data_IF_176940171255
#
_entry.id   IF_176940171255
#
_cell.length_a   1.000
_cell.length_b   1.000
_cell.length_c   1.000
_cell.angle_alpha   90.00
_cell.angle_beta   90.00
_cell.angle_gamma   90.00
#
_symmetry.space_group_name_H-M   'P 1'
#
loop_
_entity.id
_entity.type
_entity.pdbx_description
1 polymer ?
#
# COMPACT_ATOMS: atom_id res chain seq x y z
N UNK A 1 27.71 24.31 32.68
CA UNK A 1 27.08 24.88 33.98
C UNK A 1 25.69 24.26 34.23
N UNK A 2 24.42 24.57 32.96
CA UNK A 2 23.36 24.24 33.88
C UNK A 2 22.70 22.23 33.73
N UNK A 3 23.30 22.34 32.59
CA UNK A 3 22.98 20.59 32.74
C UNK A 3 23.89 19.62 33.76
N UNK A 4 24.85 20.14 33.90
CA UNK A 4 25.40 19.67 34.94
C UNK A 4 25.25 19.44 36.40
N UNK A 5 24.65 21.30 36.71
CA UNK A 5 23.62 21.02 38.10
C UNK A 5 22.61 20.13 38.05
N UNK A 6 21.72 20.13 36.32
CA UNK A 6 20.53 18.90 36.53
C UNK A 6 21.30 17.55 36.70
N UNK A 7 22.01 17.18 36.28
CA UNK A 7 23.05 15.64 37.14
C UNK A 7 22.93 15.47 37.97
N UNK A 8 24.24 17.07 38.97
CA UNK A 8 24.28 17.20 40.20
C UNK A 8 23.25 16.42 41.55
N UNK A 9 22.05 17.40 40.92
CA UNK A 9 20.55 17.43 41.94
C UNK A 9 19.82 16.24 41.20
N UNK A 10 20.17 15.27 40.35
CA UNK A 10 19.42 14.57 40.08
C UNK A 10 18.05 14.45 39.50
N UNK A 11 17.86 15.48 38.89
CA UNK A 11 16.86 15.56 38.55
C UNK A 11 15.57 14.98 37.89
N UNK A 12 15.70 14.24 37.28
CA UNK A 12 15.29 12.85 36.33
C UNK A 12 14.84 11.84 37.33
N UNK A 13 15.56 12.21 38.65
CA UNK A 13 15.23 10.82 39.81
C UNK A 13 14.03 11.52 40.23
N UNK A 14 13.94 12.80 40.81
CA UNK A 14 12.99 13.79 41.08
C UNK A 14 11.88 14.04 40.29
N UNK A 15 11.37 14.16 39.30
CA UNK A 15 10.71 14.03 38.43
C UNK A 15 9.73 12.26 38.37
N UNK A 16 10.74 11.48 38.93
CA UNK A 16 10.20 9.98 38.98
C UNK A 16 9.48 10.11 40.41
N UNK A 17 9.96 10.48 41.23
CA UNK A 17 9.58 10.44 42.44
C UNK A 17 8.00 11.08 42.33
N UNK A 18 8.15 12.59 41.90
CA UNK A 18 7.42 13.44 41.81
C UNK A 18 5.60 12.76 41.39
N UNK A 19 6.10 12.18 40.22
CA UNK A 19 5.09 11.36 39.48
C UNK A 19 4.95 10.51 40.05
N UNK A 20 5.00 9.45 41.15
CA UNK A 20 4.86 7.99 41.78
C UNK A 20 3.74 9.23 43.18
N UNK A 21 3.80 10.33 43.60
CA UNK A 21 3.43 10.91 44.72
C UNK A 21 2.43 11.67 44.14
N UNK A 22 1.98 12.42 43.03
CA UNK A 22 1.11 12.67 42.50
C UNK A 22 0.43 12.00 41.38
N UNK A 23 -0.66 11.89 41.48
CA UNK A 23 -1.42 11.07 40.60
C UNK A 23 -2.36 12.34 40.03
N UNK A 24 -2.04 13.52 39.41
CA UNK A 24 -2.81 14.46 39.37
C UNK A 24 -1.94 15.23 38.12
N UNK A 25 -3.18 14.90 36.97
CA UNK A 25 -2.75 15.61 35.39
C UNK A 25 -2.30 16.78 35.87
N UNK A 26 -2.90 17.60 36.32
CA UNK A 26 -2.29 18.95 36.72
C UNK A 26 -0.97 19.26 36.75
N UNK A 27 -0.02 18.04 37.44
CA UNK A 27 1.23 18.35 37.48
C UNK A 27 2.37 17.67 36.64
N UNK A 28 1.28 16.42 35.91
CA UNK A 28 1.80 15.62 34.84
C UNK A 28 2.11 16.31 33.67
N UNK A 29 0.92 16.95 32.79
CA UNK A 29 1.36 17.63 32.06
C UNK A 29 2.05 18.68 31.96
N UNK A 30 2.50 19.84 32.42
CA UNK A 30 3.81 20.65 33.10
C UNK A 30 4.88 19.63 33.24
N UNK A 31 5.23 18.78 33.61
CA UNK A 31 5.97 17.73 33.66
C UNK A 31 6.48 17.34 32.67
N UNK A 32 5.27 16.46 31.73
CA UNK A 32 6.11 15.84 30.40
C UNK A 32 6.28 16.68 29.36
N UNK A 33 5.87 17.90 29.78
CA UNK A 33 6.38 19.12 28.49
C UNK A 33 7.50 20.02 28.70
N UNK A 34 8.04 20.07 30.35
CA UNK A 34 8.97 20.24 30.47
C UNK A 34 10.10 19.61 29.83
N UNK A 35 9.80 17.88 29.97
CA UNK A 35 10.84 17.52 29.43
C UNK A 35 11.00 16.98 28.46
N UNK A 36 10.15 16.90 27.28
CA UNK A 36 9.85 16.98 26.23
C UNK A 36 10.88 18.16 25.28
N UNK A 37 10.37 19.41 25.80
CA UNK A 37 11.35 20.71 25.28
C UNK A 37 12.63 20.53 26.14
N UNK A 38 13.02 20.29 26.89
CA UNK A 38 14.53 19.88 28.04
C UNK A 38 14.86 19.03 26.92
N UNK A 39 14.75 17.19 26.82
CA UNK A 39 15.16 16.97 25.83
C UNK A 39 15.17 16.92 24.10
N UNK A 40 14.20 17.82 23.19
CA UNK A 40 14.38 18.30 22.56
C UNK A 40 15.39 18.82 21.87
N UNK A 41 15.91 19.86 23.05
CA UNK A 41 17.33 20.81 22.91
C UNK A 41 18.74 20.05 23.68
N UNK A 42 18.57 18.89 23.48
CA UNK A 42 19.92 18.03 24.13
C UNK A 42 20.43 17.95 22.66
N UNK A 43 21.61 18.29 23.19
CA UNK A 43 22.53 17.83 21.45
C UNK A 43 23.97 17.71 22.01
N UNK A 44 23.84 17.80 23.33
CA UNK A 44 25.58 17.13 24.12
C UNK A 44 24.91 15.39 23.80
N UNK A 45 26.33 14.65 23.60
CA UNK A 45 25.93 13.42 23.37
C UNK A 45 25.52 12.52 25.09
N UNK A 46 26.51 12.82 25.29
CA UNK A 46 26.92 12.82 27.44
C UNK A 46 25.56 12.97 27.92
N UNK A 47 24.58 14.27 27.75
CA UNK A 47 23.45 14.80 28.32
C UNK A 47 22.49 13.85 27.29
N UNK A 48 22.71 12.79 26.24
CA UNK A 48 21.50 11.82 26.24
C UNK A 48 21.70 10.80 26.48
N UNK A 49 23.14 10.19 27.02
CA UNK A 49 23.74 8.91 27.79
C UNK A 49 23.13 8.84 28.85
N UNK A 50 23.17 10.26 29.65
CA UNK A 50 23.01 9.94 30.85
C UNK A 50 21.26 10.40 31.27
N UNK A 51 20.36 11.00 30.43
CA UNK A 51 19.08 11.05 30.37
C UNK A 51 18.19 9.40 30.15
N UNK A 52 19.18 8.77 29.51
CA UNK A 52 18.73 7.77 28.35
C UNK A 52 19.35 5.97 29.49
N UNK A 53 20.55 6.35 30.80
CA UNK A 53 20.79 5.05 30.82
C UNK A 53 20.60 4.58 32.01
N UNK A 54 19.84 5.40 32.78
CA UNK A 54 19.19 5.33 34.55
C UNK A 54 17.59 4.66 34.16
N UNK A 55 17.45 3.88 33.97
CA UNK A 55 15.90 3.77 33.44
C UNK A 55 15.01 4.83 33.64
N UNK A 56 15.47 5.96 34.12
CA UNK A 56 14.19 7.32 34.75
C UNK A 56 13.61 7.34 33.59
N UNK A 57 13.78 7.78 31.94
CA UNK A 57 13.15 8.10 31.09
C UNK A 57 12.30 6.67 30.77
N UNK A 58 12.28 5.08 30.63
CA UNK A 58 11.91 4.16 30.66
C UNK A 58 10.33 4.58 31.96
N UNK A 59 11.43 4.62 33.01
CA UNK A 59 9.91 4.32 34.26
C UNK A 59 9.31 6.09 34.12
N UNK A 60 9.67 7.23 33.98
CA UNK A 60 8.66 8.03 32.90
C UNK A 60 7.17 7.48 32.12
N UNK A 61 7.99 6.96 30.90
CA UNK A 61 7.35 6.18 29.91
C UNK A 61 6.09 5.04 30.47
N UNK A 62 6.45 4.19 30.95
CA UNK A 62 5.46 3.60 31.85
C UNK A 62 4.66 3.76 32.95
N UNK A 63 4.76 5.31 32.94
CA UNK A 63 4.18 5.50 34.87
C UNK A 63 2.28 5.49 33.97
N UNK A 64 1.44 4.84 34.91
CA UNK A 64 0.19 5.07 34.37
C UNK A 64 -0.33 6.22 34.39
N UNK A 65 -0.07 6.93 33.48
CA UNK A 65 -1.24 8.00 33.09
C UNK A 65 -2.93 7.99 33.07
N UNK A 66 -3.83 8.65 32.89
CA UNK A 66 -5.00 8.56 32.67
C UNK A 66 -5.38 10.00 31.79
N UNK A 67 -5.86 8.99 30.80
CA UNK A 67 -6.14 10.05 29.37
C UNK A 67 -7.20 10.57 29.39
N UNK A 68 -8.16 9.89 29.87
CA UNK A 68 -9.92 9.58 29.61
C UNK A 68 -10.49 10.80 30.02
N UNK A 69 -9.96 12.12 29.91
CA UNK A 69 -10.49 13.50 30.59
C UNK A 69 -9.95 14.59 30.76
N UNK A 70 -8.93 14.08 30.10
CA UNK A 70 -8.06 15.37 30.21
C UNK A 70 -7.00 15.56 28.86
N UNK A 71 -6.18 16.84 28.41
CA UNK A 71 -5.44 17.82 27.25
C UNK A 71 -4.10 16.99 27.63
N UNK A 72 -3.84 15.39 28.49
CA UNK A 72 -2.87 14.78 28.49
C UNK A 72 -1.68 14.15 27.55
N UNK A 73 -2.90 13.73 26.28
CA UNK A 73 -2.41 13.09 25.10
C UNK A 73 -1.11 13.61 24.58
N UNK A 74 -1.56 14.39 24.48
CA UNK A 74 -0.72 15.44 23.42
C UNK A 74 0.62 15.46 24.36
N UNK A 75 1.04 15.91 25.49
CA UNK A 75 1.95 16.29 25.97
C UNK A 75 2.47 15.05 26.50
N UNK A 76 2.02 13.59 26.55
CA UNK A 76 3.15 12.95 26.42
C UNK A 76 3.41 12.13 25.66
N UNK A 77 2.76 12.23 24.12
CA UNK A 77 2.88 11.95 22.87
C UNK A 77 4.12 12.76 22.40
N UNK A 78 3.81 14.05 22.60
CA UNK A 78 5.10 15.02 22.60
C UNK A 78 6.49 14.49 22.79
N UNK A 79 6.34 14.17 24.64
CA UNK A 79 7.45 13.52 25.12
C UNK A 79 8.15 12.28 24.27
N UNK A 80 7.21 11.50 24.12
CA UNK A 80 7.59 10.19 23.63
C UNK A 80 8.79 10.43 22.09
N UNK A 81 7.88 11.44 21.17
CA UNK A 81 8.50 12.00 20.22
C UNK A 81 9.97 12.45 20.62
N UNK A 82 9.78 13.50 21.12
CA UNK A 82 11.13 13.88 21.93
C UNK A 82 12.10 13.16 22.13
N UNK A 83 11.70 12.07 23.00
CA UNK A 83 12.93 11.12 23.52
C UNK A 83 12.97 10.40 22.17
N UNK A 84 12.40 9.72 20.48
CA UNK A 84 12.40 9.37 20.15
C UNK A 84 13.42 10.28 18.68
N UNK A 85 13.17 11.35 19.11
CA UNK A 85 13.56 12.32 18.37
C UNK A 85 15.75 11.99 18.15
N UNK A 86 15.90 11.23 19.65
CA UNK A 86 17.51 11.09 20.46
C UNK A 86 18.31 10.17 19.72
N UNK A 87 17.33 9.40 20.10
CA UNK A 87 17.73 8.01 19.78
C UNK A 87 18.50 7.88 18.64
N UNK A 88 19.38 7.08 18.17
CA UNK A 88 20.47 6.29 17.21
C UNK A 88 21.13 4.97 17.26
N UNK A 89 21.92 4.28 16.85
CA UNK A 89 22.03 3.16 17.05
C UNK A 89 23.21 2.63 18.22
N UNK A 90 23.58 3.55 18.63
CA UNK A 90 24.40 3.17 19.99
C UNK A 90 23.56 3.72 21.26
N UNK A 91 22.38 4.37 21.40
CA UNK A 91 21.30 4.72 22.33
C UNK A 91 20.17 4.16 22.57
N UNK A 92 19.93 3.29 21.30
CA UNK A 92 18.69 2.36 21.31
C UNK A 92 18.70 1.26 22.18
N UNK A 93 19.74 0.43 22.86
CA UNK A 93 20.13 -0.48 23.80
C UNK A 93 19.70 0.30 25.30
N UNK A 94 20.21 1.55 25.49
CA UNK A 94 19.76 1.99 26.21
C UNK A 94 18.49 2.19 26.61
N UNK A 95 17.34 2.41 25.98
CA UNK A 95 15.70 1.97 26.17
C UNK A 95 15.15 0.59 26.15
N UNK A 96 15.70 0.14 25.99
CA UNK A 96 15.58 -1.51 25.90
C UNK A 96 15.63 -2.65 26.42
N UNK A 97 14.63 -3.44 27.04
CA UNK A 97 15.17 -4.19 28.48
C UNK A 97 15.83 -5.46 27.37
N UNK A 98 16.79 -6.23 27.67
CA UNK A 98 17.10 -7.70 26.77
C UNK A 98 16.79 -8.61 27.67
N UNK A 99 17.12 -9.74 27.66
CA UNK A 99 16.76 -11.24 28.66
C UNK A 99 17.34 -11.99 27.79
N UNK A 100 18.12 -13.06 27.72
CA UNK A 100 19.08 -14.04 27.38
C UNK A 100 18.80 -13.86 25.40
N UNK A 101 19.27 -12.87 25.29
CA UNK A 101 19.82 -11.69 23.55
C UNK A 101 18.41 -11.56 23.06
N UNK A 102 17.23 -11.65 23.94
CA UNK A 102 15.78 -11.20 22.86
C UNK A 102 15.46 -9.81 24.10
N UNK A 103 15.28 -8.57 23.36
CA UNK A 103 14.23 -8.07 23.64
C UNK A 103 13.17 -7.96 24.16
N UNK A 104 12.93 -7.97 25.73
CA UNK A 104 11.62 -8.31 26.05
C UNK A 104 11.18 -7.02 26.51
N UNK A 105 10.85 -6.20 26.46
CA UNK A 105 10.37 -4.64 26.48
C UNK A 105 11.31 -3.56 26.13
N UNK A 106 10.31 -2.53 25.32
CA UNK A 106 10.60 -1.56 24.97
C UNK A 106 9.39 -0.65 25.17
N UNK A 107 9.27 0.18 26.35
CA UNK A 107 8.18 0.87 26.50
C UNK A 107 8.21 2.17 25.37
N UNK A 108 9.40 2.63 25.03
CA UNK A 108 9.13 3.32 24.22
C UNK A 108 8.45 3.74 22.94
N UNK A 109 8.33 2.43 22.35
CA UNK A 109 7.87 1.68 21.34
C UNK A 109 6.23 1.48 21.70
N UNK A 110 6.22 0.58 22.16
CA UNK A 110 4.65 -0.16 23.03
C UNK A 110 3.57 0.58 23.73
N UNK A 111 4.32 1.69 24.35
CA UNK A 111 3.62 2.74 24.91
C UNK A 111 3.14 3.97 23.87
N UNK A 112 4.07 3.96 22.62
CA UNK A 112 3.27 4.85 21.33
C UNK A 112 2.34 4.25 20.57
N UNK A 113 2.50 2.81 20.65
CA UNK A 113 1.55 2.83 19.17
C UNK A 113 0.19 2.25 20.02
N UNK A 114 -0.23 3.04 21.65
CA UNK A 114 -1.15 2.87 22.49
C UNK A 114 -2.18 3.95 21.42
N UNK A 115 -1.07 5.12 21.29
CA UNK A 115 -1.71 6.51 20.39
C UNK A 115 -1.89 6.76 19.37
N UNK A 116 -1.70 5.31 18.29
CA UNK A 116 -1.34 4.98 16.60
C UNK A 116 -2.81 5.17 16.23
N UNK A 117 -3.93 5.28 16.96
CA UNK A 117 -5.53 5.13 16.01
C UNK A 117 -6.35 6.30 17.00
N UNK A 118 -5.32 7.20 17.51
CA UNK A 118 -5.38 9.03 18.75
C UNK A 118 -6.50 9.33 17.87
N UNK A 119 -8.08 10.07 17.64
CA UNK A 119 -8.65 10.91 16.89
C UNK A 119 -7.88 12.06 16.17
N UNK A 120 -7.28 12.95 17.28
CA UNK A 120 -5.93 13.91 16.55
C UNK A 120 -4.99 13.51 15.42
N UNK A 121 -5.08 13.72 14.75
CA UNK A 121 -4.13 13.96 13.49
C UNK A 121 -2.91 14.20 13.80
N UNK A 122 -2.39 15.05 14.66
CA UNK A 122 -1.31 15.50 15.10
C UNK A 122 -0.84 14.31 16.10
N UNK A 123 -1.16 13.91 16.61
CA UNK A 123 -0.93 12.89 17.54
C UNK A 123 -0.59 11.78 16.73
N UNK A 124 -1.31 11.05 15.90
CA UNK A 124 -1.10 10.28 14.79
C UNK A 124 0.11 10.29 14.35
N UNK A 125 0.75 11.15 13.74
CA UNK A 125 1.90 12.25 12.67
C UNK A 125 3.08 11.95 13.77
N UNK A 126 3.25 12.36 14.71
CA UNK A 126 3.94 12.64 15.97
C UNK A 126 4.07 11.16 16.41
N UNK A 127 3.31 10.16 16.41
CA UNK A 127 3.69 8.58 16.43
C UNK A 127 4.18 8.03 15.38
N UNK A 128 3.55 8.36 13.75
CA UNK A 128 4.40 7.81 13.14
C UNK A 128 6.01 8.43 13.26
N UNK A 129 6.17 9.55 13.09
CA UNK A 129 7.11 9.75 13.23
C UNK A 129 8.39 9.30 14.37
N UNK A 130 7.67 8.91 15.48
CA UNK A 130 8.11 8.28 16.46
C UNK A 130 8.81 6.71 15.92
N UNK A 131 7.51 5.93 15.31
CA UNK A 131 7.61 4.83 14.78
C UNK A 131 8.99 4.81 13.72
N UNK A 132 9.31 5.74 12.76
CA UNK A 132 10.04 5.83 11.55
C UNK A 132 11.47 5.99 12.05
N UNK A 133 11.66 6.90 13.52
CA UNK A 133 12.96 7.09 14.37
C UNK A 133 13.28 5.75 14.41
N UNK A 134 12.50 5.12 14.78
CA UNK A 134 12.97 3.69 15.69
C UNK A 134 13.12 2.41 14.59
N UNK A 135 12.44 2.57 13.69
CA UNK A 135 12.54 1.43 12.20
C UNK A 135 14.20 1.80 11.96
N UNK A 136 14.28 2.90 11.18
CA UNK A 136 15.60 3.78 10.91
C UNK A 136 16.96 3.44 11.72
N UNK A 137 16.89 3.08 13.18
CA UNK A 137 17.88 2.71 13.80
C UNK A 137 18.31 1.52 14.50
N UNK A 138 16.87 0.74 14.34
CA UNK A 138 16.58 -0.44 14.84
C UNK A 138 18.43 -1.67 14.34
N UNK A 139 18.34 -2.86 16.02
CA UNK A 139 19.05 -3.37 15.21
C UNK A 139 18.56 -4.67 14.95
N UNK A 140 19.21 -6.14 14.37
CA UNK A 140 18.25 -7.64 14.53
C UNK A 140 17.70 -7.58 15.85
N UNK A 141 17.59 -7.17 16.87
CA UNK A 141 17.21 -7.57 18.43
C UNK A 141 15.92 -6.90 18.08
N UNK A 142 15.63 -5.48 17.72
CA UNK A 142 14.55 -5.01 18.01
C UNK A 142 13.76 -5.41 16.87
N UNK A 143 14.16 -5.65 15.80
CA UNK A 143 13.22 -5.55 14.38
C UNK A 143 12.57 -6.99 14.40
N UNK A 144 13.40 -8.38 15.28
CA UNK A 144 12.66 -9.14 15.92
C UNK A 144 11.65 -8.88 16.95
N UNK A 145 12.02 -8.13 18.00
CA UNK A 145 10.93 -7.85 19.19
C UNK A 145 9.36 -6.99 18.19
N UNK A 146 9.73 -6.24 17.39
CA UNK A 146 8.77 -5.62 16.80
C UNK A 146 8.05 -6.45 15.46
N UNK A 147 8.38 -7.43 14.96
CA UNK A 147 8.01 -7.93 14.00
C UNK A 147 7.43 -9.61 14.55
N UNK A 148 7.26 -9.98 15.98
CA UNK A 148 6.76 -10.75 16.71
C UNK A 148 5.66 -10.55 17.61
N UNK A 149 4.59 -11.23 17.75
CA UNK A 149 3.09 -11.16 18.26
C UNK A 149 3.84 -10.96 19.09
N UNK A 150 2.86 -10.48 20.27
CA UNK A 150 1.80 -9.24 19.94
C UNK A 150 2.03 -7.86 19.34
N UNK A 151 3.39 -7.39 19.35
CA UNK A 151 3.92 -6.18 18.84
C UNK A 151 3.52 -6.14 17.31
N UNK A 152 3.74 -6.93 16.57
CA UNK A 152 3.76 -7.06 15.40
C UNK A 152 2.53 -7.04 14.37
N UNK A 153 1.27 -7.15 15.10
CA UNK A 153 -0.41 -6.40 15.23
C UNK A 153 -0.39 -5.30 14.42
N UNK A 154 0.30 -4.06 15.04
CA UNK A 154 0.41 -2.96 14.91
C UNK A 154 0.44 -2.49 13.26
N UNK A 155 1.23 -3.39 12.86
CA UNK A 155 0.95 -3.43 10.84
C UNK A 155 0.26 -4.19 9.75
N UNK A 156 -0.12 -5.11 10.60
CA UNK A 156 -1.46 -5.37 10.26
C UNK A 156 -2.68 -4.77 10.38
N UNK A 157 -2.69 -3.95 11.36
CA UNK A 157 -3.72 -3.82 12.05
C UNK A 157 -4.04 -1.87 10.93
N UNK A 158 -2.49 -1.40 10.86
CA UNK A 158 -2.29 -0.42 10.02
C UNK A 158 -3.15 -0.34 8.57
N UNK A 159 -2.57 -1.80 7.85
CA UNK A 159 -2.90 -2.18 6.65
C UNK A 159 -4.73 -2.96 6.31
N UNK A 160 -5.27 -3.50 7.97
CA UNK A 160 -6.27 -3.43 7.77
C UNK A 160 -7.15 -1.99 8.08
N UNK A 161 -7.27 -1.12 8.43
CA UNK A 161 -7.65 0.34 8.54
C UNK A 161 -7.42 0.93 7.48
N UNK A 162 -6.29 0.77 6.57
CA UNK A 162 -6.56 1.47 5.21
C UNK A 162 -7.31 0.68 4.25
N UNK A 163 -7.75 -0.71 4.19
CA UNK A 163 -8.52 -1.38 3.65
C UNK A 163 -10.30 -0.95 4.17
N UNK A 164 -9.94 -0.79 5.51
CA UNK A 164 -11.57 -0.14 5.91
C UNK A 164 -11.87 1.34 5.44
N UNK A 165 -10.65 2.39 4.91
CA UNK A 165 -10.82 3.26 4.46
C UNK A 165 -11.67 3.08 2.75
N UNK A 166 -10.54 1.94 2.47
CA UNK A 166 -11.09 1.65 1.12
C UNK A 166 -12.40 1.41 1.36
N UNK A 167 -12.87 0.77 1.68
CA UNK A 167 -14.36 0.59 1.97
C UNK A 167 -15.37 1.36 2.16
N UNK A 168 -15.19 2.13 3.12
CA UNK A 168 -15.72 3.55 3.01
C UNK A 168 -16.35 4.41 2.17
N UNK A 169 -14.59 4.56 1.10
CA UNK A 169 -14.86 5.43 0.22
C UNK A 169 -15.57 5.13 -0.82
N UNK A 170 -15.89 3.59 -1.00
CA UNK A 170 -16.81 2.96 -2.04
C UNK A 170 -18.07 2.89 -1.79
N UNK A 171 -18.74 2.88 -0.59
CA UNK A 171 -19.76 3.19 0.31
C UNK A 171 -20.24 4.67 0.22
N UNK A 172 -19.55 5.60 0.45
CA UNK A 172 -20.16 7.01 0.13
C UNK A 172 -20.15 7.58 -1.18
N UNK A 173 -18.82 6.52 -2.21
CA UNK A 173 -19.42 6.66 -3.64
C UNK A 173 -20.50 5.82 -4.19
N UNK A 174 -20.79 4.70 -3.54
CA UNK A 174 -22.41 4.20 -3.80
C UNK A 174 -23.60 4.87 -3.43
N UNK A 175 -23.66 5.91 -2.00
CA UNK A 175 -24.33 6.40 -1.83
C UNK A 175 -25.15 7.14 -2.79
N UNK A 176 -26.63 6.86 -3.20
CA UNK A 176 -27.12 8.17 -4.01
C UNK A 176 -28.05 8.93 -3.16
N UNK A 177 -27.58 9.83 -3.60
CA UNK A 177 -28.04 11.32 -3.22
C UNK A 177 -28.07 11.99 -4.17
N UNK A 178 -29.09 12.90 -4.36
CA UNK A 178 -29.31 13.68 -5.17
C UNK A 178 -28.82 14.82 -5.08
N UNK A 179 -27.63 15.52 -6.25
CA UNK A 179 -26.87 16.28 -6.19
C UNK A 179 -25.63 16.71 -5.82
N UNK A 180 -24.60 16.64 -6.68
CA UNK A 180 -23.21 17.27 -6.29
C UNK A 180 -23.32 18.36 -5.51
N UNK A 181 -23.14 18.12 -4.37
CA UNK A 181 -22.70 19.30 -3.87
C UNK A 181 -21.28 19.77 -4.07
N UNK A 182 -20.88 21.05 -3.77
CA UNK A 182 -19.22 21.03 -3.29
C UNK A 182 -18.71 20.65 -2.26
N UNK A 183 -19.81 20.52 -1.23
CA UNK A 183 -19.59 19.68 0.18
C UNK A 183 -18.99 17.57 -0.08
N UNK A 184 -19.89 17.53 -0.65
CA UNK A 184 -19.44 16.11 -1.36
C UNK A 184 -17.90 16.20 -2.02
N UNK A 185 -17.80 16.80 -2.76
CA UNK A 185 -16.35 17.07 -3.61
C UNK A 185 -15.56 16.71 -2.74
N UNK A 186 -15.45 17.73 -1.57
CA UNK A 186 -14.24 18.23 -0.65
C UNK A 186 -14.47 16.97 0.58
N UNK A 187 -15.65 16.30 0.79
CA UNK A 187 -15.15 14.96 1.49
C UNK A 187 -14.41 13.86 1.03
N UNK A 188 -14.71 13.63 -0.51
CA UNK A 188 -14.45 12.71 -1.28
C UNK A 188 -12.91 13.03 -1.52
N UNK A 189 -12.09 14.28 -1.23
CA UNK A 189 -11.11 15.07 -1.53
C UNK A 189 -10.56 14.22 -0.06
N UNK A 190 -10.53 14.83 1.40
CA UNK A 190 -10.57 14.24 2.49
C UNK A 190 -10.20 12.83 2.45
N UNK A 191 -11.64 12.14 1.96
CA UNK A 191 -11.56 10.36 1.97
C UNK A 191 -10.19 9.75 1.04
N UNK A 192 -10.14 10.61 0.10
CA UNK A 192 -8.95 10.04 -0.37
C UNK A 192 -7.69 10.40 0.32
N UNK A 193 -7.73 11.75 0.40
CA UNK A 193 -6.05 12.00 1.49
C UNK A 193 -5.70 11.19 2.40
N UNK A 194 -6.87 11.00 3.49
CA UNK A 194 -6.06 9.28 4.15
C UNK A 194 -5.72 8.91 3.96
N UNK A 195 -6.53 8.04 2.37
CA UNK A 195 -6.16 6.72 2.04
C UNK A 195 -4.19 7.02 1.52
N UNK A 196 -4.16 8.14 0.96
CA UNK A 196 -2.82 8.83 0.61
C UNK A 196 -2.20 9.03 1.42
N UNK A 197 -2.64 9.25 2.55
CA UNK A 197 -1.61 9.87 3.63
C UNK A 197 -1.17 8.34 4.64
N UNK A 198 -2.03 7.33 4.54
CA UNK A 198 -1.46 5.78 5.03
C UNK A 198 -0.44 5.14 3.93
N UNK A 199 -0.85 5.60 2.42
CA UNK A 199 0.17 5.14 1.82
C UNK A 199 1.64 5.41 1.82
N UNK A 200 1.30 6.70 1.94
CA UNK A 200 2.85 7.46 2.55
C UNK A 200 4.08 6.73 3.56
N UNK A 201 2.88 6.76 4.62
CA UNK A 201 3.32 6.35 6.04
C UNK A 201 3.81 4.34 5.43
N UNK A 202 3.26 4.30 4.86
CA UNK A 202 3.48 2.50 4.46
C UNK A 202 4.76 2.81 3.44
N UNK A 203 4.93 3.37 2.69
CA UNK A 203 5.76 4.03 1.85
C UNK A 203 7.56 4.00 2.62
N UNK A 204 7.32 4.98 3.54
CA UNK A 204 8.29 5.42 4.58
C UNK A 204 8.63 4.31 5.21
N UNK A 205 8.10 3.40 5.82
CA UNK A 205 8.34 1.93 6.37
C UNK A 205 9.31 1.41 5.31
N UNK A 206 8.40 0.81 4.14
CA UNK A 206 9.44 0.19 3.23
C UNK A 206 10.93 0.56 3.01
N UNK A 207 10.86 1.81 2.59
CA UNK A 207 12.32 2.97 2.29
C UNK A 207 13.07 2.88 3.32
N UNK A 208 12.81 2.12 5.07
CA UNK A 208 13.55 1.85 5.61
C UNK A 208 14.61 1.02 5.32
N UNK A 209 16.05 1.05 5.49
CA UNK A 209 17.05 0.35 5.28
C UNK A 209 16.86 -1.24 5.77
N UNK A 210 16.06 -1.76 6.31
CA UNK A 210 15.96 -3.36 6.46
C UNK A 210 15.04 -3.98 5.68
N UNK A 211 15.85 -4.95 5.27
CA UNK A 211 15.36 -6.10 3.89
C UNK A 211 13.93 -6.83 5.26
N UNK A 212 14.29 -7.01 5.86
CA UNK A 212 13.62 -7.79 6.95
C UNK A 212 11.98 -7.18 7.25
N UNK A 213 12.04 -6.37 7.54
CA UNK A 213 11.02 -5.43 7.62
C UNK A 213 9.67 -5.09 6.53
N UNK A 214 10.76 -4.62 5.75
CA UNK A 214 10.32 -4.38 4.37
C UNK A 214 9.64 -5.80 3.74
N UNK A 215 9.59 -6.80 4.28
CA UNK A 215 9.46 -7.93 3.31
C UNK A 215 8.26 -8.15 3.90
N UNK A 216 8.01 -8.36 5.70
CA UNK A 216 7.07 -8.53 6.62
C UNK A 216 5.92 -7.36 6.14
N UNK A 217 6.09 -6.36 6.10
CA UNK A 217 5.08 -4.98 5.51
C UNK A 217 4.50 -5.59 4.34
N UNK A 218 5.23 -5.49 3.39
CA UNK A 218 4.91 -5.98 1.72
C UNK A 218 4.14 -7.24 1.76
N UNK A 219 4.27 -8.12 2.59
CA UNK A 219 3.30 -9.60 2.82
C UNK A 219 2.15 -9.05 3.60
N UNK A 220 2.16 -8.07 4.60
CA UNK A 220 0.72 -7.79 4.98
C UNK A 220 -0.18 -6.95 4.11
N UNK A 221 0.65 -5.82 3.10
CA UNK A 221 -0.17 -5.33 2.15
C UNK A 221 -0.03 -5.71 0.94
N UNK A 222 0.38 -7.39 0.61
CA UNK A 222 -0.29 -8.02 0.04
C UNK A 222 -1.35 -8.58 0.14
N UNK A 223 -1.31 -9.54 1.60
CA UNK A 223 -2.41 -10.27 2.08
C UNK A 223 -3.52 -9.67 2.39
N UNK A 224 -3.56 -8.41 2.91
CA UNK A 224 -4.45 -7.75 3.68
C UNK A 224 -5.48 -6.52 2.63
N UNK A 225 -4.26 -6.26 1.60
CA UNK A 225 -5.09 -5.44 0.41
C UNK A 225 -5.22 -5.37 -0.77
N UNK A 226 -3.98 -5.79 -1.18
CA UNK A 226 -3.37 -5.35 -2.68
C UNK A 226 -4.69 -6.86 -3.58
N UNK A 227 -4.55 -8.25 -2.69
CA UNK A 227 -4.93 -9.47 -3.02
C UNK A 227 -6.70 -9.05 -2.93
N UNK A 228 -7.07 -9.24 -1.77
CA UNK A 228 -8.65 -8.81 -1.75
C UNK A 228 -9.08 -7.57 -2.30
N UNK A 229 -8.29 -6.69 -3.38
CA UNK A 229 -9.45 -5.67 -4.25
C UNK A 229 -9.00 -6.71 -5.45
N UNK A 230 -7.71 -6.83 -5.97
CA UNK A 230 -7.15 -7.25 -7.17
C UNK A 230 -8.01 -8.77 -7.82
N UNK A 231 -7.94 -9.58 -6.74
CA UNK A 231 -8.55 -10.94 -7.16
C UNK A 231 -10.31 -11.04 -7.83
N UNK A 232 -10.96 -10.29 -6.75
CA UNK A 232 -12.62 -9.81 -7.12
C UNK A 232 -12.36 -9.16 -8.46
N UNK A 233 -11.81 -8.20 -8.46
CA UNK A 233 -11.61 -6.93 -9.76
C UNK A 233 -11.51 -8.31 -10.45
N UNK A 234 -10.30 -8.84 -11.13
CA UNK A 234 -10.09 -9.65 -11.84
C UNK A 234 -10.96 -10.95 -11.96
N UNK A 235 -12.26 -10.90 -11.48
CA UNK A 235 -12.91 -12.08 -11.02
C UNK A 235 -12.29 -13.75 -11.13
N UNK A 236 -11.18 -13.47 -10.60
CA UNK A 236 -10.17 -14.61 -10.19
C UNK A 236 -10.68 -15.55 -9.16
N UNK A 237 -11.64 -14.90 -8.20
CA UNK A 237 -12.42 -15.66 -6.93
C UNK A 237 -13.94 -15.33 -7.79
N UNK A 238 -14.67 -16.39 -6.93
CA UNK A 238 -16.10 -16.29 -6.66
C UNK A 238 -16.43 -15.04 -5.43
N UNK A 239 -17.27 -14.45 -5.73
CA UNK A 239 -17.64 -13.61 -5.18
C UNK A 239 -18.49 -14.25 -3.98
N UNK A 240 -17.84 -13.51 -2.50
CA UNK A 240 -18.40 -14.05 -1.46
C UNK A 240 -18.89 -13.06 -0.87
N UNK A 241 -20.00 -12.42 -0.98
CA UNK A 241 -20.98 -11.70 0.10
C UNK A 241 -20.72 -10.02 0.27
N UNK A 242 -20.85 -9.10 -0.52
CA UNK A 242 -21.09 -8.15 -0.01
C UNK A 242 -20.52 -7.29 0.66
N UNK A 243 -18.90 -7.31 0.60
CA UNK A 243 -18.33 -6.52 1.31
C UNK A 243 -16.85 -6.47 0.24
N UNK A 244 -17.34 -6.70 -0.57
CA UNK A 244 -16.16 -6.60 -1.99
C UNK A 244 -16.02 -5.19 -2.09
N UNK A 245 -15.30 -4.44 -2.44
CA UNK A 245 -15.05 -2.95 -3.21
C UNK A 245 -15.57 -2.71 -4.91
N UNK A 246 -16.23 -1.90 -5.17
CA UNK A 246 -16.20 -1.64 -6.70
C UNK A 246 -15.09 -1.86 -7.31
N UNK A 247 -15.50 -2.07 -8.79
CA UNK A 247 -14.64 -2.06 -9.61
C UNK A 247 -13.70 -0.88 -9.85
N UNK A 248 -14.58 0.17 -10.16
CA UNK A 248 -14.07 1.81 -10.06
C UNK A 248 -13.15 2.26 -9.01
N UNK A 249 -13.67 1.92 -7.53
CA UNK A 249 -12.67 2.03 -6.63
C UNK A 249 -11.81 1.30 -6.32
N UNK A 250 -11.95 -0.04 -6.86
CA UNK A 250 -10.69 -0.84 -6.65
C UNK A 250 -9.61 -0.71 -7.75
N UNK A 251 -9.92 -0.13 -8.91
CA UNK A 251 -8.83 0.45 -10.02
C UNK A 251 -7.79 1.29 -9.67
N UNK A 252 -8.88 2.60 -9.09
CA UNK A 252 -8.67 3.83 -8.30
C UNK A 252 -7.48 3.16 -7.22
N UNK A 253 -8.08 2.50 -6.08
CA UNK A 253 -6.88 2.38 -4.90
C UNK A 253 -5.35 1.57 -5.79
N UNK A 254 -5.69 0.19 -6.90
CA UNK A 254 -4.42 -0.30 -7.07
C UNK A 254 -3.58 0.77 -7.85
N UNK A 255 -4.29 1.56 -8.55
CA UNK A 255 -3.60 2.75 -8.96
C UNK A 255 -2.67 3.75 -7.95
N UNK A 256 -3.23 3.98 -7.09
CA UNK A 256 -2.83 4.79 -6.29
C UNK A 256 -1.59 4.17 -5.41
N UNK A 257 -2.14 3.09 -5.07
CA UNK A 257 -1.20 1.85 -4.17
C UNK A 257 0.31 1.58 -5.05
N UNK A 258 0.35 2.06 -6.59
CA UNK A 258 1.75 1.78 -7.22
C UNK A 258 2.27 2.66 -7.53
N UNK A 259 1.07 4.07 -7.57
CA UNK A 259 1.96 5.43 -7.78
C UNK A 259 2.56 5.82 -6.78
N UNK A 260 2.36 5.61 -5.59
CA UNK A 260 2.53 6.30 -4.02
C UNK A 260 3.57 5.21 -3.30
N UNK A 261 3.46 4.06 -3.21
CA UNK A 261 4.28 3.06 -2.97
C UNK A 261 5.35 2.32 -3.61
N UNK A 262 5.28 1.69 -5.15
CA UNK A 262 6.06 2.16 -6.11
C UNK A 262 6.82 0.70 -5.41
N UNK A 263 7.84 0.45 -6.48
CA UNK A 263 9.35 -0.20 -6.34
C UNK A 263 9.13 -1.65 -7.03
N UNK A 264 9.82 -1.66 -7.33
CA UNK A 264 9.86 -3.30 -8.27
C UNK A 264 9.26 -4.24 -7.65
N UNK A 265 9.26 -4.72 -6.61
CA UNK A 265 8.65 -5.75 -6.21
C UNK A 265 7.22 -5.66 -6.27
N UNK A 266 6.52 -4.35 -5.56
CA UNK A 266 5.04 -4.12 -5.85
C UNK A 266 4.51 -4.14 -7.03
N UNK A 267 5.33 -3.39 -7.83
CA UNK A 267 4.89 -2.87 -9.11
C UNK A 267 4.93 -4.11 -9.88
N UNK A 268 5.80 -5.57 -10.27
CA UNK A 268 5.86 -6.73 -10.23
C UNK A 268 5.07 -7.14 -10.33
N UNK A 269 4.74 -7.54 -8.53
CA UNK A 269 3.45 -8.79 -8.61
C UNK A 269 2.14 -8.09 -8.57
N UNK A 270 2.34 -6.80 -8.56
CA UNK A 270 0.90 -6.27 -9.20
C UNK A 270 0.30 -6.47 -10.64
N UNK A 271 1.55 -6.04 -11.48
CA UNK A 271 1.36 -6.32 -13.19
C UNK A 271 1.47 -7.85 -13.40
N UNK A 272 1.63 -8.76 -12.98
CA UNK A 272 1.94 -10.24 -13.10
C UNK A 272 0.48 -10.89 -12.64
N UNK A 273 -0.23 -10.52 -11.49
CA UNK A 273 -1.66 -10.93 -11.62
C UNK A 273 -2.71 -9.96 -12.32
N UNK A 274 -2.34 -8.72 -13.00
CA UNK A 274 -3.28 -8.29 -13.90
C UNK A 274 -2.90 -8.89 -15.11
N UNK A 275 -1.92 -9.21 -15.36
CA UNK A 275 -1.07 -9.91 -16.86
C UNK A 275 -1.63 -11.32 -17.01
N UNK A 276 -1.65 -11.78 -15.75
CA UNK A 276 -2.34 -13.10 -16.18
C UNK A 276 -2.14 -14.03 -16.92
N UNK A 277 -4.26 -13.04 -16.98
CA UNK A 277 -4.90 -13.62 -18.19
C UNK A 277 -4.20 -13.29 -19.68
N UNK A 278 -3.34 -12.83 -20.27
CA UNK A 278 -2.31 -12.76 -21.25
C UNK A 278 -1.22 -13.49 -21.28
N UNK A 279 -0.68 -13.75 -19.88
CA UNK A 279 0.43 -14.83 -20.10
C UNK A 279 -0.09 -16.67 -20.48
N UNK A 280 -1.51 -16.55 -19.88
CA UNK A 280 -1.99 -17.98 -20.48
C UNK A 280 -2.64 -18.23 -21.90
N UNK A 281 -3.35 -16.63 -22.63
CA UNK A 281 -3.52 -16.78 -23.89
C UNK A 281 -2.84 -16.97 -24.79
N UNK A 282 -1.63 -16.11 -24.59
CA UNK A 282 -0.63 -16.54 -25.78
C UNK A 282 0.46 -18.17 -25.75
N UNK A 283 0.52 -18.40 -24.33
CA UNK A 283 0.50 -20.16 -24.55
C UNK A 283 -0.01 -21.38 -25.14
N UNK A 284 -1.37 -21.18 -24.80
CA UNK A 284 -1.98 -21.79 -25.63
C UNK A 284 -2.32 -22.02 -26.84
N UNK A 285 -1.46 -21.36 -27.95
CA UNK A 285 -0.99 -21.43 -29.65
C UNK A 285 -0.24 -22.38 -29.44
N UNK A 286 1.04 -23.25 -29.13
CA UNK A 286 1.64 -23.74 -29.27
C UNK A 286 1.46 -25.74 -28.60
N UNK A 287 0.56 -25.80 -28.33
CA UNK A 287 0.30 -27.35 -27.99
C UNK A 287 -0.96 -27.61 -28.06
N UNK A 288 -1.52 -28.31 -29.42
CA UNK A 288 -3.01 -29.23 -29.32
C UNK A 288 -2.43 -30.26 -28.45
N UNK A 289 -3.53 -30.53 -27.47
CA UNK A 289 -3.78 -32.22 -27.04
C UNK A 289 -3.87 -32.26 -25.50
N UNK A 290 -5.26 -32.11 -24.94
CA UNK A 290 -4.68 -33.11 -23.84
C UNK A 290 -5.99 -32.11 -22.45
N UNK A 291 -7.16 -31.79 -22.81
CA UNK A 291 -8.40 -31.66 -21.64
C UNK A 291 -8.07 -31.93 -20.51
N UNK A 292 -6.91 -30.96 -19.31
CA UNK A 292 -7.32 -31.75 -18.03
C UNK A 292 -7.05 -30.12 -17.10
N UNK A 293 -7.97 -30.87 -15.86
CA UNK A 293 -7.91 -29.60 -15.18
C UNK A 293 -6.54 -28.74 -14.93
N UNK A 294 -6.37 -28.47 -15.71
CA UNK A 294 -4.82 -27.31 -15.58
C UNK A 294 -4.83 -26.00 -15.24
N UNK A 295 -5.91 -25.60 -15.26
CA UNK A 295 -6.05 -24.05 -15.49
C UNK A 295 -6.07 -23.49 -13.90
N UNK A 296 -6.98 -23.86 -12.79
CA UNK A 296 -6.86 -23.51 -11.50
C UNK A 296 -5.56 -23.96 -10.75
N UNK A 297 -5.13 -24.95 -11.38
CA UNK A 297 -3.48 -25.55 -10.23
C UNK A 297 -2.47 -24.22 -11.07
N UNK A 298 -2.28 -24.01 -12.60
CA UNK A 298 -2.03 -22.75 -12.96
C UNK A 298 -1.82 -21.63 -12.01
N UNK A 299 -3.14 -21.40 -12.12
CA UNK A 299 -3.34 -19.60 -11.63
C UNK A 299 -2.79 -19.62 -9.98
N UNK A 300 -2.76 -20.83 -9.30
CA UNK A 300 -2.26 -20.82 -7.93
C UNK A 300 -0.91 -20.89 -7.70
N UNK A 301 -0.35 -21.50 -8.81
CA UNK A 301 1.09 -21.91 -9.37
C UNK A 301 1.51 -20.79 -9.37
N UNK A 302 1.23 -19.93 -10.27
CA UNK A 302 1.42 -18.35 -11.09
C UNK A 302 1.17 -17.16 -9.36
N UNK A 303 0.28 -17.50 -8.59
CA UNK A 303 0.17 -16.78 -7.14
C UNK A 303 0.88 -17.32 -6.10
N UNK A 304 1.52 -18.62 -6.12
CA UNK A 304 2.58 -18.96 -5.38
C UNK A 304 4.12 -18.42 -5.82
N UNK A 305 4.06 -18.29 -7.17
CA UNK A 305 5.61 -17.31 -8.16
C UNK A 305 5.33 -16.08 -7.55
N UNK A 306 4.31 -15.06 -7.37
CA UNK A 306 4.01 -14.15 -7.36
C UNK A 306 4.56 -13.74 -5.43
N UNK A 307 4.78 -14.90 -4.78
CA UNK A 307 4.15 -14.66 -3.35
C UNK A 307 5.85 -15.11 -3.22
N UNK A 308 6.55 -15.43 -3.92
CA UNK A 308 8.25 -16.16 -3.70
C UNK A 308 8.88 -14.63 -4.47
N UNK A 309 8.24 -13.63 -5.65
CA UNK A 309 8.02 -12.66 -6.22
C UNK A 309 8.03 -11.20 -4.79
N UNK A 310 7.44 -11.82 -4.34
CA UNK A 310 7.38 -10.64 -2.77
C UNK A 310 7.70 -11.15 -1.54
N UNK A 311 8.17 -12.58 -1.52
CA UNK A 311 9.03 -12.82 -0.13
C UNK A 311 10.11 -12.85 -0.44
N UNK A 312 10.67 -13.03 -1.98
CA UNK A 312 12.27 -13.13 -2.22
C UNK A 312 13.25 -11.91 -1.61
N UNK A 313 14.26 -12.13 -0.89
CA UNK A 313 14.81 -11.26 -0.51
C UNK A 313 16.39 -12.03 -0.40
N UNK A 314 17.96 -10.94 -0.63
CA UNK A 314 19.37 -11.97 -0.54
C UNK A 314 19.14 -13.09 0.48
N UNK A 315 19.61 -14.07 0.47
CA UNK A 315 19.44 -15.36 1.29
C UNK A 315 20.75 -14.55 3.04
N UNK A 316 20.50 -14.06 3.74
CA UNK A 316 21.08 -14.59 4.39
C UNK A 316 21.27 -16.10 5.17
N UNK A 317 21.95 -16.78 5.52
CA UNK A 317 21.90 -18.45 5.68
C UNK A 317 21.64 -18.29 7.06
N UNK A 318 20.33 -19.05 7.39
CA UNK A 318 20.04 -19.22 9.14
C UNK A 318 18.84 -18.92 9.32
N UNK A 319 17.64 -18.20 9.03
CA UNK A 319 16.57 -18.25 9.71
C UNK A 319 15.78 -19.28 9.06
N UNK A 320 14.86 -20.03 10.14
CA UNK A 320 13.82 -20.97 10.08
C UNK A 320 12.69 -20.34 9.22
N UNK A 321 12.29 -20.41 7.94
CA UNK A 321 11.42 -19.70 7.33
C UNK A 321 9.94 -20.36 7.73
N UNK A 322 8.91 -19.10 8.99
CA UNK A 322 8.04 -19.53 9.67
C UNK A 322 6.83 -19.52 8.58
N UNK A 323 6.38 -20.60 7.56
CA UNK A 323 5.57 -20.47 6.66
C UNK A 323 4.35 -20.64 7.15
N UNK A 324 4.12 -18.89 7.57
CA UNK A 324 2.48 -18.84 6.75
C UNK A 324 2.61 -17.99 5.27
N UNK A 325 2.33 -19.46 4.48
CA UNK A 325 1.86 -18.82 3.32
C UNK A 325 0.83 -17.77 3.20
N UNK A 326 1.21 -16.88 2.33
CA UNK A 326 0.49 -15.55 2.24
C UNK A 326 -1.15 -15.93 1.74
N UNK A 327 -1.10 -16.87 0.79
CA UNK A 327 -2.24 -17.58 0.18
C UNK A 327 -2.54 -18.83 1.00
N UNK A 328 -1.73 -20.05 2.02
CA UNK A 328 -2.37 -20.51 2.98
C UNK A 328 -3.99 -20.69 3.19
N UNK A 329 -4.25 -19.24 3.65
CA UNK A 329 -5.85 -19.02 4.24
C UNK A 329 -6.74 -19.29 2.46
N UNK A 330 -6.08 -19.22 1.21
CA UNK A 330 -6.85 -19.76 0.29
C UNK A 330 -7.08 -20.74 -0.03
N UNK A 331 -6.25 -21.66 0.08
CA UNK A 331 -6.06 -23.67 0.61
C UNK A 331 -6.99 -23.34 1.16
N UNK A 332 -7.41 -23.40 2.71
CA UNK A 332 -7.63 -24.24 3.56
C UNK A 332 -9.71 -23.83 3.10
N UNK A 333 -9.86 -22.88 2.26
CA UNK A 333 -11.57 -22.87 2.23
C UNK A 333 -11.84 -23.61 1.06
N UNK A 334 -10.48 -24.20 0.67
CA UNK A 334 -11.00 -24.96 -0.96
C UNK A 334 -11.09 -26.81 -0.14
N UNK A 335 -9.87 -27.27 0.76
CA UNK A 335 -10.04 -28.31 1.62
C UNK A 335 -11.05 -28.51 2.54
N UNK A 336 -11.97 -27.85 3.28
CA UNK A 336 -12.51 -27.52 4.57
C UNK A 336 -13.82 -27.25 4.00
N UNK A 337 -14.78 -28.04 3.35
CA UNK A 337 -16.36 -28.57 3.05
C UNK A 337 -16.55 -29.48 2.82
N UNK A 338 -16.12 -30.53 3.54
CA UNK A 338 -16.48 -32.02 3.16
C UNK A 338 -18.06 -32.00 3.92
N UNK A 339 -18.99 -31.66 3.02
CA UNK A 339 -20.21 -31.59 3.35
C UNK A 339 -21.51 -31.13 2.50
N UNK A 340 -21.25 -31.16 0.63
CA UNK A 340 -21.95 -30.77 0.47
C UNK A 340 -21.92 -31.89 -0.91
N UNK A 341 -22.50 -32.89 -1.15
CA UNK A 341 -22.29 -34.56 -1.97
C UNK A 341 -23.09 -33.35 -3.50
N UNK A 342 -22.41 -33.72 -4.42
CA UNK A 342 -23.22 -34.20 -5.72
C UNK A 342 -23.56 -33.12 -6.37
N UNK A 343 -22.77 -31.55 -7.05
CA UNK A 343 -23.43 -31.23 -8.35
C UNK A 343 -22.15 -30.97 -9.22
N UNK A 344 -22.63 -31.21 -10.33
CA UNK A 344 -21.61 -31.57 -11.47
C UNK A 344 -20.48 -30.20 -11.56
N UNK A 345 -19.44 -30.01 -11.97
CA UNK A 345 -18.40 -29.16 -12.22
C UNK A 345 -18.49 -29.47 -13.65
N UNK A 346 -19.47 -29.30 -14.46
CA UNK A 346 -19.94 -29.63 -15.59
C UNK A 346 -20.54 -27.96 -15.88
N UNK A 347 -19.96 -27.49 -16.68
CA UNK A 347 -20.81 -26.11 -17.55
C UNK A 347 -20.46 -24.76 -17.00
N UNK A 348 -19.41 -24.13 -16.63
CA UNK A 348 -19.41 -22.75 -16.85
C UNK A 348 -17.83 -22.45 -17.24
N UNK A 349 -17.04 -22.52 -18.76
CA UNK A 349 -16.11 -21.99 -18.15
C UNK A 349 -16.61 -20.50 -18.40
N UNK A 350 -16.63 -19.70 -17.56
CA UNK A 350 -16.53 -18.37 -17.61
C UNK A 350 -15.36 -17.65 -17.93
N UNK A 351 -15.66 -17.22 -19.44
CA UNK A 351 -14.46 -16.60 -20.17
C UNK A 351 -13.70 -15.48 -18.53
N UNK A 352 -12.47 -15.51 -18.38
CA UNK A 352 -11.56 -15.06 -17.35
C UNK A 352 -11.03 -13.81 -18.18
N UNK A 353 -12.26 -12.50 -18.15
CA UNK A 353 -12.00 -11.74 -18.97
C UNK A 353 -10.76 -10.35 -18.52
N UNK A 354 -10.53 -11.07 -17.20
CA UNK A 354 -9.02 -10.01 -16.55
C UNK A 354 -9.26 -8.54 -16.61
N UNK A 355 -8.71 -7.47 -16.83
CA UNK A 355 -8.83 -6.12 -17.17
C UNK A 355 -9.64 -5.52 -18.25
N UNK A 356 -8.92 -6.91 -19.58
CA UNK A 356 -9.80 -6.51 -20.87
C UNK A 356 -11.54 -6.21 -20.58
N UNK A 357 -11.67 -6.98 -19.59
CA UNK A 357 -13.41 -6.68 -19.72
C UNK A 357 -13.90 -4.99 -19.35
N UNK A 358 -13.08 -5.01 -18.41
CA UNK A 358 -13.53 -3.44 -18.79
C UNK A 358 -13.40 -2.17 -19.37
N UNK A 359 -11.46 -2.45 -20.36
CA UNK A 359 -11.26 -1.79 -21.14
C UNK A 359 -12.59 -1.77 -22.54
N UNK A 360 -12.54 -3.28 -22.82
CA UNK A 360 -14.22 -3.27 -23.65
C UNK A 360 -14.98 -3.16 -23.47
N UNK A 361 -15.56 -3.16 -22.20
CA UNK A 361 -17.24 -2.68 -21.63
C UNK A 361 -17.78 -1.17 -22.59
N UNK A 362 -18.53 -1.39 -23.09
CA UNK A 362 -19.07 -0.39 -23.42
C UNK A 362 -20.31 0.36 -23.19
N UNK A 363 -20.36 0.09 -21.78
CA UNK A 363 -21.56 0.18 -20.88
C UNK A 363 -20.97 1.34 -19.80
N UNK A 364 -19.72 1.79 -19.27
CA UNK A 364 -19.27 2.76 -18.82
C UNK A 364 -18.36 3.22 -18.84
N UNK A 365 -18.10 4.73 -19.63
CA UNK A 365 -16.69 5.22 -19.64
C UNK A 365 -15.43 5.58 -18.33
N UNK A 366 -16.22 5.46 -17.19
CA UNK A 366 -15.30 5.49 -15.82
C UNK A 366 -14.32 4.22 -15.99
N UNK A 367 -14.83 3.06 -16.02
CA UNK A 367 -14.90 1.77 -15.71
C UNK A 367 -13.50 1.85 -16.82
N UNK A 368 -13.45 1.79 -17.89
CA UNK A 368 -12.80 2.07 -19.52
C UNK A 368 -11.82 2.59 -19.18
N UNK A 369 -11.56 3.91 -18.54
CA UNK A 369 -10.67 4.95 -18.43
C UNK A 369 -9.82 4.75 -17.01
N UNK A 370 -11.04 4.13 -16.13
CA UNK A 370 -9.76 3.93 -15.18
C UNK A 370 -8.17 2.37 -15.20
N UNK A 371 -8.83 1.75 -16.02
CA UNK A 371 -8.26 0.60 -16.79
C UNK A 371 -7.78 0.93 -17.78
N UNK A 372 -7.57 1.90 -18.47
CA UNK A 372 -6.08 2.29 -19.31
C UNK A 372 -5.45 3.13 -18.56
N UNK A 373 -5.99 3.59 -17.70
CA UNK A 373 -5.23 4.80 -16.57
C UNK A 373 -3.76 4.02 -15.73
N UNK A 374 -4.78 2.89 -15.21
CA UNK A 374 -4.30 1.70 -14.50
C UNK A 374 -2.75 0.55 -16.00
N UNK A 375 -3.05 0.51 -16.72
CA UNK A 375 -2.43 -0.11 -17.75
C UNK A 375 -1.07 1.12 -18.17
N UNK A 376 -1.85 2.14 -18.43
CA UNK A 376 -0.29 3.28 -18.69
C UNK A 376 0.37 3.51 -17.45
N UNK A 377 -0.23 3.46 -16.24
CA UNK A 377 0.79 3.58 -14.60
C UNK A 377 1.60 2.59 -14.71
N UNK A 378 1.60 1.16 -15.32
CA UNK A 378 2.55 0.18 -15.21
C UNK A 378 3.33 0.20 -16.29
N UNK A 379 2.95 0.79 -17.65
CA UNK A 379 3.34 0.95 -19.18
C UNK A 379 4.92 2.22 -18.75
N UNK A 380 4.35 3.19 -17.84
CA UNK A 380 5.53 4.21 -17.44
C UNK A 380 6.00 4.08 -16.26
N UNK A 381 5.80 2.75 -15.31
CA UNK A 381 6.71 2.54 -14.73
C UNK A 381 8.03 1.94 -14.61
N UNK A 382 9.11 2.90 -13.82
CA UNK A 382 10.34 2.60 -14.73
C UNK A 382 10.95 1.06 -13.89
N UNK A 383 10.12 0.95 -12.41
CA UNK A 383 10.55 -0.43 -11.94
C UNK A 383 9.63 -1.61 -12.25
N UNK A 384 9.18 -1.72 -13.38
CA UNK A 384 8.55 -2.82 -14.11
C UNK A 384 9.52 -3.49 -14.75
N UNK A 385 9.46 -5.16 -14.97
CA UNK A 385 10.26 -5.85 -14.96
C UNK A 385 9.93 -5.86 -16.84
N UNK A 386 11.76 -6.30 -17.43
CA UNK A 386 12.29 -6.51 -19.01
C UNK A 386 11.42 -7.27 -19.52
N UNK A 387 10.55 -8.22 -18.86
CA UNK A 387 9.75 -9.59 -19.39
C UNK A 387 8.34 -8.99 -19.46
N UNK A 388 7.89 -8.33 -18.85
CA UNK A 388 6.40 -7.33 -18.55
C UNK A 388 6.58 -6.39 -19.80
N UNK A 389 7.61 -6.29 -20.32
CA UNK A 389 7.62 -4.41 -21.08
C UNK A 389 7.03 -4.84 -22.76
N UNK A 390 7.20 -6.17 -23.03
CA UNK A 390 6.96 -6.32 -24.09
C UNK A 390 5.33 -6.77 -24.42
N UNK A 391 4.83 -7.14 -23.43
CA UNK A 391 2.97 -7.56 -23.19
C UNK A 391 2.34 -6.07 -23.06
N UNK A 392 2.91 -5.12 -22.04
CA UNK A 392 1.77 -3.84 -22.06
C UNK A 392 2.22 -2.94 -23.29
N UNK A 393 3.64 -2.92 -23.93
CA UNK A 393 3.99 -2.25 -25.17
C UNK A 393 4.52 -0.84 -24.02
N UNK A 394 6.32 -0.79 -23.87
CA UNK A 394 5.99 0.12 -23.01
C UNK A 394 6.76 1.34 -24.30
N UNK A 395 5.88 2.48 -24.35
CA UNK A 395 6.65 4.04 -25.21
C UNK A 395 8.08 3.95 -24.62
N UNK A 396 8.91 3.62 -25.67
CA UNK A 396 10.41 3.47 -25.10
C UNK A 396 10.88 4.97 -25.00
N UNK A 397 11.05 5.69 -24.52
CA UNK A 397 12.25 7.04 -23.76
C UNK A 397 12.95 7.24 -24.72
N UNK A 398 13.60 7.68 -25.59
CA UNK A 398 14.70 7.95 -26.77
C UNK A 398 15.74 8.67 -25.77
N UNK A 399 16.08 7.79 -24.79
CA UNK A 399 17.37 7.75 -23.98
C UNK A 399 17.83 6.81 -23.33
N UNK A 400 19.37 6.12 -23.69
CA UNK A 400 19.75 5.36 -22.91
C UNK A 400 19.72 3.50 -22.88
N UNK A 401 20.37 2.57 -23.55
CA UNK A 401 20.73 1.61 -23.64
C UNK A 401 19.76 0.64 -24.55
N UNK A 402 19.11 0.51 -24.90
CA UNK A 402 18.61 -0.86 -25.96
C UNK A 402 20.06 -1.09 -27.20
N UNK A 403 21.07 -1.75 -26.18
CA UNK A 403 22.04 -2.71 -27.44
C UNK A 403 21.90 -3.55 -26.64
N UNK A 404 21.51 -4.54 -27.69
CA UNK A 404 21.92 -6.16 -27.28
C UNK A 404 20.26 -7.01 -26.50
N UNK A 405 19.41 -6.70 -27.17
CA UNK A 405 18.85 -8.35 -27.48
C UNK A 405 18.05 -8.30 -28.56
N UNK A 406 18.37 -9.78 -29.21
CA UNK A 406 18.80 -10.19 -30.64
C UNK A 406 17.22 -10.07 -31.28
N UNK A 407 16.83 -9.50 -32.89
CA UNK A 407 16.28 -9.57 -33.96
C UNK A 407 14.73 -10.73 -33.93
N UNK A 408 14.94 -11.44 -32.88
CA UNK A 408 13.90 -12.71 -32.88
C UNK A 408 12.76 -12.70 -32.28
N UNK A 409 12.13 -11.66 -31.46
CA UNK A 409 10.97 -11.62 -31.23
C UNK A 409 10.34 -10.09 -30.59
N UNK A 410 10.87 -9.37 -31.44
CA UNK A 410 10.20 -8.08 -31.50
C UNK A 410 8.58 -7.67 -32.43
N UNK A 411 7.59 -7.51 -30.99
CA UNK A 411 6.89 -6.48 -31.77
C UNK A 411 5.92 -6.53 -32.34
N UNK A 412 4.61 -8.29 -32.27
CA UNK A 412 3.27 -7.97 -33.48
C UNK A 412 1.93 -8.53 -31.98
N UNK A 413 2.88 -8.49 -30.98
CA UNK A 413 1.51 -8.80 -29.70
C UNK A 413 1.96 -7.92 -28.65
N UNK A 414 1.85 -6.34 -28.56
CA UNK A 414 2.20 -6.19 -27.13
C UNK A 414 0.47 -5.85 -26.98
N UNK A 415 -0.38 -5.27 -26.06
CA UNK A 415 -1.85 -4.90 -25.26
C UNK A 415 -1.98 -3.88 -26.25
N UNK A 416 -1.22 -2.81 -26.37
CA UNK A 416 -1.44 -1.59 -26.65
C UNK A 416 -1.16 -1.41 -27.80
N UNK A 417 -0.61 -2.74 -28.86
CA UNK A 417 -0.61 -2.27 -30.05
C UNK A 417 -1.71 -3.70 -30.64
N UNK A 418 -2.19 -4.75 -30.14
CA UNK A 418 -2.96 -5.56 -30.81
C UNK A 418 -4.20 -5.19 -30.45
N UNK A 419 -4.56 -3.93 -29.36
CA UNK A 419 -5.94 -3.81 -29.05
C UNK A 419 -5.95 -2.20 -29.37
N UNK A 420 -5.19 -1.32 -30.42
CA UNK A 420 -4.30 -0.27 -30.38
C UNK A 420 -6.23 0.38 -31.18
N UNK A 421 -7.08 -0.59 -32.02
CA UNK A 421 -7.93 -0.19 -32.60
C UNK A 421 -9.21 -0.16 -31.94
N UNK A 422 -9.44 -0.55 -31.21
CA UNK A 422 -10.70 -0.88 -30.08
C UNK A 422 -10.31 -0.20 -28.71
N UNK A 423 -8.95 0.25 -28.31
CA UNK A 423 -8.94 1.73 -27.62
C UNK A 423 -8.93 2.87 -28.35
N UNK A 424 -8.58 2.52 -29.14
CA UNK A 424 -8.81 4.37 -29.86
C UNK A 424 -10.61 4.58 -30.57
N UNK A 425 -10.94 3.38 -30.63
CA UNK A 425 -12.77 3.54 -31.24
C UNK A 425 -13.47 3.87 -29.72
N UNK A 426 -12.89 3.08 -28.62
CA UNK A 426 -13.82 3.59 -27.82
C UNK A 426 -13.29 5.27 -26.48
N UNK A 427 -12.22 5.25 -26.71
CA UNK A 427 -11.94 6.68 -26.26
C UNK A 427 -12.23 7.96 -27.51
N UNK A 428 -12.89 7.26 -28.16
CA UNK A 428 -13.27 8.26 -29.79
C UNK A 428 -15.16 8.46 -29.39
N UNK A 429 -15.64 7.23 -29.32
CA UNK A 429 -17.25 7.12 -28.72
C UNK A 429 -17.26 8.07 -27.85
N UNK A 430 -16.30 8.25 -26.60
CA UNK A 430 -16.11 8.99 -25.26
C UNK A 430 -16.10 10.42 -25.51
N UNK A 431 -15.17 10.55 -26.41
CA UNK A 431 -15.11 12.17 -26.98
C UNK A 431 -16.23 12.60 -28.15
N UNK A 432 -17.05 11.76 -28.46
CA UNK A 432 -18.08 12.01 -29.48
C UNK A 432 -19.51 11.99 -29.03
N UNK A 433 -19.60 11.31 -27.64
CA UNK A 433 -20.53 11.26 -26.92
C UNK A 433 -21.15 12.52 -26.54
N UNK A 434 -22.44 12.61 -26.73
CA UNK A 434 -23.47 13.99 -26.26
C UNK A 434 -23.07 13.69 -25.17
N UNK A 435 -23.36 14.68 -24.18
CA UNK A 435 -23.68 15.73 -23.00
C UNK A 435 -24.74 14.34 -22.22
N UNK A 436 -24.47 14.17 -20.89
CA UNK A 436 -23.60 14.68 -20.09
C UNK A 436 -22.67 13.82 -19.58
N UNK A 437 -21.64 14.39 -20.15
CA UNK A 437 -20.10 14.04 -19.57
C UNK A 437 -19.97 15.03 -18.62
N UNK A 438 -19.08 14.65 -17.66
CA UNK A 438 -18.63 15.86 -17.11
C UNK A 438 -16.54 16.26 -17.91
N UNK A 439 -16.57 17.35 -17.73
CA UNK A 439 -15.76 18.09 -18.51
C UNK A 439 -14.64 17.79 -18.49
N UNK A 440 -13.90 17.06 -16.93
CA UNK A 440 -12.79 16.30 -16.49
C UNK A 440 -12.79 14.90 -17.23
N UNK A 441 -13.87 14.01 -17.73
CA UNK A 441 -13.89 12.83 -18.53
C UNK A 441 -13.20 13.10 -19.52
N UNK A 442 -14.19 14.30 -20.47
CA UNK A 442 -13.63 14.61 -22.08
C UNK A 442 -11.94 15.26 -22.07
N UNK A 443 -11.33 15.85 -20.94
CA UNK A 443 -9.85 16.28 -20.44
C UNK A 443 -9.15 15.30 -20.53
N UNK A 444 -9.05 14.02 -19.62
CA UNK A 444 -8.82 12.86 -18.87
C UNK A 444 -8.59 12.10 -20.50
N UNK A 445 -9.83 11.70 -21.06
CA UNK A 445 -9.74 11.00 -22.77
C UNK A 445 -8.73 11.26 -23.82
N UNK A 446 -8.82 12.97 -23.48
CA UNK A 446 -8.11 13.67 -24.69
C UNK A 446 -6.53 13.59 -24.30
N UNK A 447 -6.26 13.76 -22.99
CA UNK A 447 -4.80 13.60 -22.58
C UNK A 447 -3.90 12.15 -22.76
N UNK A 448 -5.17 11.34 -22.34
CA UNK A 448 -5.26 9.77 -23.02
C UNK A 448 -4.51 9.62 -24.10
N UNK A 449 -5.48 10.06 -24.98
CA UNK A 449 -5.77 9.55 -26.33
C UNK A 449 -4.43 10.70 -26.96
N UNK A 450 -4.03 11.77 -26.40
CA UNK A 450 -2.88 12.45 -26.97
C UNK A 450 -1.26 11.68 -26.81
N UNK A 451 -1.40 11.48 -25.30
CA UNK A 451 -0.50 9.94 -25.22
C UNK A 451 0.11 9.25 -26.32
N UNK A 452 -1.55 8.35 -26.38
CA UNK A 452 -1.53 7.49 -27.31
C UNK A 452 -1.06 7.37 -28.57
N UNK A 453 -1.27 8.82 -29.32
CA UNK A 453 -0.88 8.95 -30.44
C UNK A 453 0.71 9.77 -30.73
N UNK A 454 1.11 10.31 -29.54
CA UNK A 454 2.50 10.27 -29.75
C UNK A 454 3.61 8.96 -29.55
N UNK A 455 2.88 7.51 -29.10
CA UNK A 455 3.58 6.94 -28.98
C UNK A 455 3.66 5.74 -30.49
N UNK A 456 2.24 6.59 -31.40
CA UNK A 456 2.43 5.81 -32.97
C UNK A 456 3.22 6.48 -33.74
N UNK A 457 3.58 7.84 -33.07
CA UNK A 457 3.97 8.75 -34.40
C UNK A 457 2.91 8.81 -35.65
N UNK A 458 1.85 9.29 -34.55
CA UNK A 458 0.55 9.80 -35.49
C UNK A 458 0.09 9.69 -36.68
N UNK A 459 -0.33 8.09 -36.76
CA UNK A 459 -0.82 7.31 -37.43
C UNK A 459 -2.23 6.74 -37.56
N UNK A 460 -3.76 7.81 -37.91
CA UNK A 460 -4.64 7.39 -37.41
C UNK A 460 -5.18 6.52 -38.87
N UNK A 461 -6.46 5.47 -38.69
CA UNK A 461 -6.88 4.94 -39.88
C UNK A 461 -7.58 5.73 -40.13
N UNK A 462 -8.49 5.25 -41.59
CA UNK A 462 -9.79 6.20 -42.17
C UNK A 462 -10.68 6.05 -40.76
N UNK A 463 -11.08 4.25 -40.61
CA UNK A 463 -12.05 4.58 -39.81
C UNK A 463 -12.14 5.44 -38.68
N UNK A 464 -10.92 5.87 -37.85
CA UNK A 464 -10.86 6.84 -36.99
C UNK A 464 -11.98 8.26 -37.12
N UNK A 465 -11.51 8.49 -38.51
CA UNK A 465 -11.86 10.09 -39.03
C UNK A 465 -13.30 10.04 -39.34
N UNK A 466 -14.27 8.71 -39.29
CA UNK A 466 -15.63 8.82 -39.78
C UNK A 466 -16.16 8.82 -38.51
N UNK A 467 -15.56 8.67 -37.10
CA UNK A 467 -16.18 8.65 -35.76
C UNK A 467 -15.92 10.48 -35.60
N UNK A 468 -15.16 11.37 -36.04
CA UNK A 468 -15.08 13.03 -35.87
C UNK A 468 -16.52 13.36 -37.49
N UNK A 469 -16.41 12.50 -38.27
CA UNK A 469 -17.13 13.16 -39.32
C UNK A 469 -18.56 13.22 -39.46
N UNK A 470 -18.98 12.20 -38.55
CA UNK A 470 -20.29 12.45 -38.26
C UNK A 470 -21.08 13.85 -37.95
N UNK A 471 -21.86 14.54 -38.70
CA UNK A 471 -22.34 15.75 -38.98
C UNK A 471 -23.33 16.20 -38.07
N UNK A 472 -22.94 16.96 -36.93
CA UNK A 472 -23.40 17.13 -35.92
C UNK A 472 -25.19 17.81 -35.89
N UNK A 473 -25.93 16.77 -37.48
CA UNK A 473 -27.33 17.29 -37.79
C UNK A 473 -27.71 15.96 -37.35
N UNK A 474 -27.29 15.09 -37.69
CA UNK A 474 -28.09 13.72 -37.13
C UNK A 474 -28.36 13.43 -36.01
N UNK A 475 -28.49 14.58 -34.72
CA UNK A 475 -28.62 14.33 -33.36
C UNK A 475 -29.28 15.37 -33.24
N UNK A 476 -30.56 15.68 -33.94
CA UNK A 476 -31.61 16.89 -33.65
C UNK A 476 -32.88 15.85 -32.96
#
# INVERSE_FOLDING_TARGET
MIFECFMEYQVLAEFVRLLKISKNSRIEAPLLQYLSIMIQNMDSEHAIYYCFSNDYVNNIIAHKYEFDGGDLAPYYVSFLRAVSSKINKDTLCLLVKVQEDAVVSFPLYSEALKFAHYEEKMIQTAVRALTLNIYNVSDDMVFQFITTPPVSKYFSDVVCRLRKQCLHLDTFLQAKEEMCTHGRRNELILETDKIVDDLYYLKDILSVSENRLGRFITQNIFSLLVFPILLPLLQLRQQIDGSNISEVTSLYIISRLIQVIGGKRVINAVAGVILYPYLTSSVGGATEGDTVDANGNSFLNHLNDVEKLVCSGPETEGSENTSNSMFGHLGEHVSSDSQFVGGAWNDLCIERGGIFKYVFADNSPSLLLASLFLLLILAESKDLDYFLFPMIGRIPDMTTQAREFSASQRVNESIFVKFMPQILNALLKILASQPPLSVLIQWHTGWFFRKLLISQGNSLSDLNFQLFNLPLTDFI
#
